data_IF_144419667255
#
_entry.id   IF_144419667255
#
_cell.length_a   1.000
_cell.length_b   1.000
_cell.length_c   1.000
_cell.angle_alpha   90.00
_cell.angle_beta   90.00
_cell.angle_gamma   90.00
#
_symmetry.space_group_name_H-M   'P 1'
#
loop_
_entity.id
_entity.type
_entity.pdbx_description
1 polymer ?
#
# COMPACT_ATOMS: atom_id res chain seq x y z
N UNK A 1 -43.02 3.31 -28.62
CA UNK A 1 -41.85 2.69 -28.50
C UNK A 1 -40.79 3.62 -28.06
N UNK A 2 -40.34 4.59 -27.16
CA UNK A 2 -39.51 5.36 -26.65
C UNK A 2 -38.04 4.74 -26.62
N UNK A 3 -37.31 4.80 -27.52
CA UNK A 3 -35.76 4.57 -27.04
C UNK A 3 -35.33 5.48 -26.36
N UNK A 4 -34.79 5.78 -25.12
CA UNK A 4 -34.38 6.62 -24.08
C UNK A 4 -32.41 5.83 -24.35
N UNK A 5 -31.83 7.12 -25.17
CA UNK A 5 -30.26 6.85 -25.20
C UNK A 5 -30.05 7.30 -24.00
N UNK A 6 -29.83 6.68 -23.16
CA UNK A 6 -28.70 6.46 -21.87
C UNK A 6 -27.07 6.99 -22.22
N UNK A 7 -26.64 7.50 -23.07
CA UNK A 7 -25.10 7.82 -22.84
C UNK A 7 -24.84 9.30 -21.66
N UNK A 8 -24.91 8.83 -20.67
CA UNK A 8 -24.51 9.90 -19.72
C UNK A 8 -23.05 9.87 -20.32
N UNK A 9 -22.58 11.02 -20.91
CA UNK A 9 -20.97 11.52 -21.02
C UNK A 9 -20.45 11.20 -19.21
N UNK A 10 -19.77 10.38 -19.65
CA UNK A 10 -18.61 10.39 -18.26
C UNK A 10 -17.25 12.08 -18.30
N UNK A 11 -17.71 12.91 -17.05
CA UNK A 11 -17.02 13.68 -17.06
C UNK A 11 -15.31 13.24 -16.78
N UNK A 12 -14.49 13.61 -17.27
CA UNK A 12 -13.03 13.27 -16.98
C UNK A 12 -12.82 15.03 -16.23
N UNK A 13 -12.26 14.46 -15.04
CA UNK A 13 -12.03 15.83 -14.35
C UNK A 13 -10.64 16.40 -15.14
N UNK A 14 -10.83 17.88 -15.49
CA UNK A 14 -9.71 18.50 -16.18
C UNK A 14 -8.86 19.06 -14.94
N UNK A 15 -7.59 18.56 -15.06
CA UNK A 15 -6.80 19.03 -13.99
C UNK A 15 -5.80 17.90 -13.67
N UNK A 16 -5.67 17.26 -14.17
CA UNK A 16 -4.24 16.34 -13.81
C UNK A 16 -3.60 17.05 -15.12
N UNK A 17 -2.41 17.82 -15.08
CA UNK A 17 -1.19 17.32 -16.02
C UNK A 17 -0.15 16.35 -16.01
N UNK A 18 -0.59 15.80 -16.69
CA UNK A 18 -0.36 14.14 -17.23
C UNK A 18 0.50 14.49 -18.50
N UNK A 19 2.09 14.88 -18.78
CA UNK A 19 2.36 14.74 -20.31
C UNK A 19 1.66 13.65 -20.17
N UNK A 20 1.30 13.32 -21.96
CA UNK A 20 0.97 12.61 -22.74
C UNK A 20 1.93 11.87 -23.55
N UNK A 21 2.22 10.92 -23.34
CA UNK A 21 3.58 10.11 -24.07
C UNK A 21 3.23 9.21 -24.95
N UNK A 22 3.53 9.55 -26.21
CA UNK A 22 2.78 8.58 -27.29
C UNK A 22 3.23 7.33 -27.06
N UNK A 23 2.92 6.13 -27.37
CA UNK A 23 2.91 4.81 -27.48
C UNK A 23 4.34 4.66 -29.17
N UNK A 24 5.45 4.48 -28.75
CA UNK A 24 6.20 3.93 -29.32
C UNK A 24 7.79 3.57 -28.81
N UNK A 25 9.05 2.84 -29.11
CA UNK A 25 10.23 2.57 -29.12
C UNK A 25 11.54 2.27 -28.26
N UNK A 26 11.73 1.51 -27.90
CA UNK A 26 12.89 1.17 -27.00
C UNK A 26 14.13 1.66 -26.60
N UNK A 27 14.89 1.61 -25.68
CA UNK A 27 15.95 1.89 -25.52
C UNK A 27 16.18 3.32 -24.84
N UNK A 28 17.21 3.53 -23.79
CA UNK A 28 17.33 4.74 -22.68
C UNK A 28 16.45 5.78 -22.26
N UNK A 29 15.89 5.13 -20.77
CA UNK A 29 15.54 5.97 -19.81
C UNK A 29 15.84 5.53 -18.43
N UNK A 30 16.76 5.38 -18.21
CA UNK A 30 17.09 4.62 -16.41
C UNK A 30 17.31 5.98 -15.45
N UNK A 31 17.37 6.69 -16.31
CA UNK A 31 18.09 8.05 -15.80
C UNK A 31 16.58 8.86 -14.98
N UNK A 32 15.77 8.96 -15.85
CA UNK A 32 14.68 9.84 -15.17
C UNK A 32 13.33 9.21 -14.41
N UNK A 33 13.78 7.65 -13.92
CA UNK A 33 12.79 6.90 -13.17
C UNK A 33 13.17 7.07 -11.81
N UNK A 34 14.54 7.90 -11.11
CA UNK A 34 14.96 7.90 -10.17
C UNK A 34 14.07 9.54 -9.18
N UNK A 35 13.50 9.85 -10.23
CA UNK A 35 13.14 11.41 -9.66
C UNK A 35 11.59 11.69 -9.53
N UNK A 36 11.01 10.68 -10.07
CA UNK A 36 9.24 10.61 -10.57
C UNK A 36 8.72 9.61 -8.82
N UNK A 37 9.73 9.31 -8.00
CA UNK A 37 8.77 8.09 -6.82
C UNK A 37 8.01 8.98 -5.76
N UNK A 38 8.17 9.96 -5.64
CA UNK A 38 7.24 10.76 -4.22
C UNK A 38 6.13 11.23 -4.60
N UNK A 39 5.57 11.54 -5.23
CA UNK A 39 4.49 12.32 -5.42
C UNK A 39 3.11 11.15 -5.95
N UNK A 40 2.95 10.36 -6.03
CA UNK A 40 1.97 9.54 -6.59
C UNK A 40 1.19 8.94 -5.24
N UNK A 41 0.58 10.06 -4.17
CA UNK A 41 -0.67 9.69 -3.34
C UNK A 41 -1.73 10.08 -4.27
N UNK A 42 -2.46 9.53 -4.87
CA UNK A 42 -3.87 10.06 -5.82
C UNK A 42 -4.97 10.64 -4.30
N UNK A 43 -4.70 11.97 -4.19
CA UNK A 43 -5.71 13.04 -3.58
C UNK A 43 -6.88 12.26 -4.03
N UNK A 44 -7.68 11.49 -3.74
CA UNK A 44 -9.38 11.07 -3.78
C UNK A 44 -9.82 12.66 -3.41
N UNK A 45 -10.20 13.29 -4.55
CA UNK A 45 -10.80 14.85 -3.93
C UNK A 45 -12.15 14.19 -3.09
N UNK A 46 -11.89 15.70 -2.35
CA UNK A 46 -12.91 15.29 -0.91
C UNK A 46 -14.28 14.97 -1.43
N UNK A 47 -14.98 15.78 -2.77
CA UNK A 47 -16.14 15.86 -2.88
C UNK A 47 -16.69 14.37 -3.26
N UNK A 48 -16.17 13.47 -3.86
CA UNK A 48 -17.02 12.28 -4.21
C UNK A 48 -16.78 11.26 -3.49
N UNK A 49 -16.04 11.66 -2.26
CA UNK A 49 -16.57 10.71 -1.05
C UNK A 49 -17.30 11.53 0.26
N UNK A 50 -17.43 12.45 -0.06
CA UNK A 50 -17.84 13.68 0.67
C UNK A 50 -19.79 13.16 0.75
N UNK A 51 -19.79 13.50 -0.45
CA UNK A 51 -21.23 13.49 -0.91
C UNK A 51 -22.28 11.92 -0.69
N UNK A 52 -21.24 10.64 -0.45
CA UNK A 52 -21.69 9.56 -0.59
C UNK A 52 -21.94 9.09 1.21
N UNK A 53 -20.88 9.86 2.11
CA UNK A 53 -20.59 9.64 2.78
C UNK A 53 -22.22 10.59 3.96
N UNK A 54 -22.64 11.56 3.35
CA UNK A 54 -24.11 12.24 3.63
C UNK A 54 -25.17 11.68 3.48
N UNK A 55 -24.84 10.25 2.63
CA UNK A 55 -26.62 9.09 2.18
C UNK A 55 -26.70 8.83 3.86
N UNK A 56 -28.15 8.93 4.32
CA UNK A 56 -28.60 8.42 5.35
C UNK A 56 -28.58 6.51 5.28
N UNK A 57 -29.04 6.34 3.73
CA UNK A 57 -29.53 5.00 3.27
C UNK A 57 -28.21 4.45 3.29
N UNK A 58 -27.78 4.71 2.58
CA UNK A 58 -26.13 4.57 2.16
C UNK A 58 -25.32 3.86 3.18
N UNK A 59 -24.80 4.68 3.95
CA UNK A 59 -23.66 4.91 5.37
C UNK A 59 -24.70 5.56 6.51
N UNK A 60 -25.67 4.95 7.12
CA UNK A 60 -26.38 4.99 8.09
C UNK A 60 -25.42 5.53 9.68
N UNK A 61 -26.06 6.44 10.50
CA UNK A 61 -25.06 6.64 11.07
C UNK A 61 -25.31 6.06 12.78
N UNK A 62 -26.22 5.06 13.03
CA UNK A 62 -26.64 4.47 14.08
C UNK A 62 -25.84 3.60 14.15
N UNK A 63 -25.53 3.26 13.14
CA UNK A 63 -24.21 1.88 13.53
C UNK A 63 -22.70 2.88 14.59
N UNK A 64 -22.57 2.32 15.64
CA UNK A 64 -21.42 2.50 16.59
C UNK A 64 -20.43 3.07 16.70
N UNK A 65 -19.90 1.99 15.15
CA UNK A 65 -18.26 2.00 14.65
C UNK A 65 -18.29 1.56 13.15
N UNK A 66 -17.35 2.05 12.34
CA UNK A 66 -17.09 1.34 10.80
C UNK A 66 -16.99 -0.26 11.01
N UNK A 67 -16.36 -0.65 12.19
CA UNK A 67 -16.19 -2.43 12.04
C UNK A 67 -18.00 -2.92 11.95
N UNK A 68 -18.50 -2.35 12.57
CA UNK A 68 -19.90 -2.75 12.54
C UNK A 68 -20.68 -2.46 11.29
N UNK A 69 -20.44 -1.60 10.63
CA UNK A 69 -21.09 -0.96 9.19
C UNK A 69 -21.01 -2.57 8.40
N UNK A 70 -22.11 -3.13 7.78
CA UNK A 70 -22.48 -4.01 7.16
C UNK A 70 -21.41 -4.12 5.82
N UNK A 71 -20.31 -5.05 5.29
CA UNK A 71 -19.86 -5.14 4.10
C UNK A 71 -20.70 -4.50 2.99
N UNK A 72 -22.53 -4.90 2.70
CA UNK A 72 -22.76 -4.67 1.71
C UNK A 72 -23.39 -3.49 1.31
N UNK A 73 -23.37 -3.01 2.55
CA UNK A 73 -23.35 -0.68 2.25
C UNK A 73 -22.08 -0.41 2.16
N UNK A 74 -20.64 -0.72 2.26
CA UNK A 74 -19.75 -0.72 2.39
C UNK A 74 -18.95 -0.73 1.02
N UNK A 75 -19.64 -1.95 0.13
CA UNK A 75 -19.38 -2.23 -1.17
C UNK A 75 -20.15 -1.40 -2.00
N UNK A 76 -21.66 -1.38 -1.75
CA UNK A 76 -22.48 -0.68 -2.54
C UNK A 76 -22.16 0.93 -2.41
N UNK A 77 -21.51 1.56 -1.50
CA UNK A 77 -20.68 2.80 -1.59
C UNK A 77 -19.18 2.85 -2.33
N UNK A 78 -19.00 1.90 -2.50
CA UNK A 78 -17.61 1.85 -3.16
C UNK A 78 -18.08 1.62 -4.82
N UNK A 79 -18.92 0.93 -5.06
CA UNK A 79 -19.43 1.01 -6.42
C UNK A 79 -20.21 1.70 -7.11
N UNK A 80 -20.61 2.93 -6.28
CA UNK A 80 -21.33 4.29 -6.60
C UNK A 80 -20.37 5.00 -6.88
N UNK A 81 -18.88 5.07 -6.21
CA UNK A 81 -17.64 5.99 -6.47
C UNK A 81 -17.10 5.03 -7.82
N UNK A 82 -16.96 4.05 -7.65
CA UNK A 82 -16.87 3.37 -9.34
C UNK A 82 -17.43 3.66 -9.82
N UNK A 83 -18.60 3.87 -10.55
CA UNK A 83 -19.29 4.24 -11.36
C UNK A 83 -18.77 5.93 -11.73
N UNK A 84 -18.90 6.53 -10.94
CA UNK A 84 -19.11 8.31 -11.11
C UNK A 84 -17.26 8.04 -11.66
N UNK A 85 -16.11 7.64 -10.94
CA UNK A 85 -14.84 7.96 -10.79
C UNK A 85 -14.53 6.62 -11.70
N UNK A 86 -13.44 7.31 -12.44
CA UNK A 86 -12.25 6.00 -12.64
C UNK A 86 -11.45 6.49 -11.78
N UNK A 87 -10.98 5.40 -10.98
CA UNK A 87 -10.10 5.42 -10.07
C UNK A 87 -9.29 4.47 -10.19
N UNK A 88 -7.84 4.16 -10.22
CA UNK A 88 -6.84 3.11 -10.06
C UNK A 88 -5.80 3.12 -8.91
N UNK A 89 -7.05 3.33 -8.04
CA UNK A 89 -6.88 2.55 -6.83
C UNK A 89 -7.40 1.59 -5.78
N UNK A 90 -6.86 1.29 -4.77
CA UNK A 90 -6.58 -0.26 -4.18
C UNK A 90 -8.55 0.01 -3.48
N UNK A 91 -9.68 -1.01 -3.84
CA UNK A 91 -10.88 -0.90 -3.24
C UNK A 91 -10.42 -0.83 -1.46
N UNK A 92 -9.68 -0.94 -1.20
CA UNK A 92 -9.61 -1.24 0.51
C UNK A 92 -9.05 0.07 1.00
N UNK A 93 -8.03 0.86 0.18
CA UNK A 93 -7.75 2.21 0.05
C UNK A 93 -9.02 3.07 0.35
N UNK A 94 -9.83 2.94 -0.61
CA UNK A 94 -11.16 3.43 -0.84
C UNK A 94 -12.37 3.51 0.50
N UNK A 95 -12.26 2.13 0.56
CA UNK A 95 -13.06 2.05 1.89
C UNK A 95 -12.55 2.36 3.16
N UNK A 96 -11.43 2.63 3.56
CA UNK A 96 -10.55 3.08 4.65
C UNK A 96 -10.70 4.83 4.39
N UNK A 97 -10.60 5.26 3.36
CA UNK A 97 -10.84 6.93 3.17
C UNK A 97 -12.49 7.13 3.24
N UNK A 98 -13.55 6.28 2.84
CA UNK A 98 -14.70 6.47 3.02
C UNK A 98 -15.18 5.88 4.66
N UNK A 99 -14.79 5.20 5.61
CA UNK A 99 -15.11 4.93 6.83
C UNK A 99 -14.39 6.24 7.60
N UNK A 100 -13.16 6.89 7.44
CA UNK A 100 -12.70 7.93 7.49
C UNK A 100 -13.40 9.00 7.44
N UNK A 101 -14.05 9.34 6.54
CA UNK A 101 -15.56 10.69 6.08
C UNK A 101 -16.42 10.21 6.34
N UNK A 102 -16.86 9.30 6.76
CA UNK A 102 -18.32 8.49 7.80
C UNK A 102 -17.97 9.29 9.10
N UNK A 103 -17.20 8.61 9.83
CA UNK A 103 -16.77 8.87 11.24
C UNK A 103 -16.61 10.71 11.47
N UNK A 104 -15.87 11.09 10.42
CA UNK A 104 -15.92 12.80 10.67
C UNK A 104 -17.10 13.35 10.46
N UNK A 105 -18.08 12.72 9.65
CA UNK A 105 -19.57 13.39 9.21
C UNK A 105 -20.04 12.88 10.88
N UNK A 106 -20.13 12.05 11.37
CA UNK A 106 -20.96 11.56 12.37
C UNK A 106 -20.22 12.63 14.08
N UNK A 107 -18.95 13.16 13.44
CA UNK A 107 -18.18 14.03 14.42
C UNK A 107 -18.86 15.35 14.48
N UNK A 108 -19.10 15.85 13.18
CA UNK A 108 -19.51 17.02 12.85
C UNK A 108 -21.10 16.93 13.12
N UNK A 109 -21.85 16.29 12.99
CA UNK A 109 -23.00 15.86 13.65
C UNK A 109 -23.56 16.14 15.21
N UNK A 110 -22.69 14.67 15.89
CA UNK A 110 -22.15 15.47 17.16
C UNK A 110 -22.24 16.67 17.63
N UNK A 111 -20.99 17.55 16.94
CA UNK A 111 -20.93 18.80 17.16
C UNK A 111 -21.80 20.00 16.99
N UNK A 112 -22.56 19.97 16.46
CA UNK A 112 -23.18 20.31 15.40
C UNK A 112 -24.87 20.26 16.31
N UNK A 113 -25.40 19.39 16.06
CA UNK A 113 -26.84 18.71 16.74
C UNK A 113 -27.08 18.37 18.17
N UNK A 114 -25.82 17.50 19.12
CA UNK A 114 -25.97 16.87 19.72
C UNK A 114 -24.86 18.34 21.21
N UNK A 115 -25.71 18.71 21.76
CA UNK A 115 -25.80 20.16 22.59
C UNK A 115 -25.94 19.25 23.81
N UNK A 116 -24.85 19.16 24.97
CA UNK A 116 -24.82 18.36 26.42
C UNK A 116 -25.50 18.99 27.16
N UNK A 117 -25.82 20.40 27.00
CA UNK A 117 -26.62 21.19 28.39
C UNK A 117 -28.33 21.23 27.82
N UNK A 118 -28.27 19.99 26.90
CA UNK A 118 -30.22 20.04 26.45
C UNK A 118 -30.81 18.93 27.41
N UNK A 119 -32.03 18.95 27.53
CA UNK A 119 -32.73 17.17 28.00
C UNK A 119 -32.64 16.57 26.36
N UNK A 120 -32.56 15.38 27.09
CA UNK A 120 -32.77 14.08 26.11
C UNK A 120 -33.86 14.43 24.96
N UNK A 121 -34.94 14.69 25.45
CA UNK A 121 -36.13 15.14 24.39
C UNK A 121 -36.04 15.90 23.26
N UNK A 122 -35.45 16.98 24.18
CA UNK A 122 -35.05 17.84 23.43
C UNK A 122 -33.72 17.39 21.68
N UNK A 123 -32.98 16.94 22.19
CA UNK A 123 -32.05 16.41 21.86
C UNK A 123 -32.56 15.61 20.59
N UNK A 124 -33.51 14.53 20.92
CA UNK A 124 -34.09 13.36 20.12
C UNK A 124 -34.53 14.36 19.03
N UNK A 125 -35.78 15.58 18.89
CA UNK A 125 -36.33 16.48 18.73
C UNK A 125 -35.45 17.51 17.65
N UNK A 126 -34.01 17.54 17.98
CA UNK A 126 -33.15 18.20 17.06
C UNK A 126 -32.00 17.39 15.75
N UNK A 127 -33.37 16.66 14.86
CA UNK A 127 -33.36 15.87 13.77
C UNK A 127 -31.98 16.87 12.70
N UNK A 128 -31.35 16.48 12.25
CA UNK A 128 -30.35 17.27 11.02
C UNK A 128 -30.87 17.02 10.10
N UNK A 129 -31.16 17.86 8.93
CA UNK A 129 -31.71 18.23 7.44
C UNK A 129 -31.15 16.91 7.03
N UNK A 130 -32.16 16.48 6.31
CA UNK A 130 -31.87 14.87 5.05
C UNK A 130 -31.49 14.14 6.08
N UNK A 131 -31.67 13.70 7.38
CA UNK A 131 -31.07 12.46 8.72
C UNK A 131 -32.71 12.07 8.56
N UNK A 132 -32.32 10.52 8.58
CA UNK A 132 -34.15 9.66 9.18
C UNK A 132 -33.67 10.11 10.38
N UNK A 133 -34.87 9.68 10.97
CA UNK A 133 -35.18 9.76 12.02
C UNK A 133 -35.04 9.48 13.48
N UNK A 134 -35.59 7.73 12.68
CA UNK A 134 -35.18 6.39 14.02
C UNK A 134 -33.26 6.54 13.52
N UNK A 135 -32.57 6.75 12.98
CA UNK A 135 -30.97 6.76 12.76
C UNK A 135 -30.37 7.98 13.75
N UNK A 136 -31.12 9.26 13.80
CA UNK A 136 -30.68 9.80 14.83
C UNK A 136 -31.13 9.94 16.35
N UNK A 137 -32.25 8.93 16.22
CA UNK A 137 -32.79 8.57 17.79
C UNK A 137 -31.77 7.51 18.19
N UNK A 138 -31.45 6.41 17.54
CA UNK A 138 -30.51 5.66 17.82
C UNK A 138 -29.24 6.33 18.29
N UNK A 139 -28.54 7.06 17.49
CA UNK A 139 -27.48 7.58 17.51
C UNK A 139 -27.15 8.30 19.01
N UNK A 140 -28.15 9.15 19.53
CA UNK A 140 -28.52 10.05 20.60
C UNK A 140 -28.29 9.70 21.64
N UNK A 141 -29.67 8.35 21.93
CA UNK A 141 -29.23 7.63 22.80
C UNK A 141 -28.25 6.58 23.18
N UNK A 142 -27.53 6.15 22.07
CA UNK A 142 -26.08 5.66 22.14
C UNK A 142 -24.78 6.99 23.38
N UNK A 143 -24.92 7.76 22.22
CA UNK A 143 -23.95 9.06 22.90
C UNK A 143 -24.29 9.54 24.30
N UNK A 144 -26.09 9.33 24.87
CA UNK A 144 -26.31 9.44 26.08
C UNK A 144 -26.37 8.21 26.86
N UNK A 145 -25.76 7.43 26.43
CA UNK A 145 -25.16 6.05 26.91
C UNK A 145 -24.20 5.79 28.25
N UNK A 146 -24.00 5.20 29.25
CA UNK A 146 -22.60 5.06 29.95
C UNK A 146 -21.58 4.47 29.44
N UNK A 147 -21.89 3.69 28.25
CA UNK A 147 -21.02 3.20 27.57
C UNK A 147 -20.71 4.18 26.08
N UNK A 148 -21.69 4.99 25.80
CA UNK A 148 -21.20 6.40 24.93
C UNK A 148 -20.40 7.42 25.85
N UNK A 149 -20.75 7.88 26.88
CA UNK A 149 -19.47 8.35 28.12
C UNK A 149 -18.55 8.20 28.37
N UNK A 150 -18.11 7.01 28.36
CA UNK A 150 -17.22 6.35 28.80
C UNK A 150 -16.19 6.46 27.54
N UNK A 151 -16.53 5.78 26.45
CA UNK A 151 -15.93 5.98 25.46
C UNK A 151 -15.32 7.75 25.19
N UNK A 152 -16.01 8.75 25.48
CA UNK A 152 -15.69 10.05 25.39
C UNK A 152 -14.46 10.19 26.30
N UNK A 153 -14.45 9.85 28.04
CA UNK A 153 -13.71 9.87 28.58
C UNK A 153 -12.69 9.50 28.35
N UNK A 154 -12.23 8.31 27.45
CA UNK A 154 -11.11 7.54 27.02
C UNK A 154 -10.74 8.02 26.16
N UNK A 155 -11.22 8.65 25.14
CA UNK A 155 -10.69 9.55 24.44
C UNK A 155 -10.50 10.76 24.43
N UNK A 156 -11.10 11.76 25.30
CA UNK A 156 -10.54 12.83 26.24
C UNK A 156 -9.10 12.59 26.95
N UNK A 157 -9.15 11.85 27.64
CA UNK A 157 -7.89 11.41 28.53
C UNK A 157 -6.70 10.56 27.90
N UNK A 158 -7.08 10.23 26.52
CA UNK A 158 -5.94 9.59 25.65
C UNK A 158 -6.07 10.76 24.72
N UNK A 159 -6.53 12.00 24.07
CA UNK A 159 -6.13 13.30 23.95
C UNK A 159 -5.40 14.39 25.06
N UNK A 160 -5.22 14.20 26.05
CA UNK A 160 -5.05 15.12 27.15
C UNK A 160 -3.16 14.28 27.10
N UNK A 161 -3.18 12.75 26.78
CA UNK A 161 -1.58 12.27 27.06
C UNK A 161 -1.26 13.04 25.37
N UNK A 162 -1.39 13.15 24.58
CA UNK A 162 -0.52 13.37 23.21
C UNK A 162 -0.24 14.97 23.75
N UNK A 163 1.48 14.79 24.20
CA UNK A 163 2.05 16.07 24.53
C UNK A 163 2.52 17.00 23.69
N UNK A 164 2.89 16.50 22.08
CA UNK A 164 3.40 17.37 21.41
C UNK A 164 3.36 16.94 19.69
N UNK A 165 3.34 18.02 19.04
CA UNK A 165 2.48 17.42 17.48
C UNK A 165 4.09 17.93 16.78
N UNK A 166 3.91 17.17 15.46
CA UNK A 166 5.12 18.16 14.38
C UNK A 166 4.53 19.01 13.44
N UNK A 167 5.26 19.58 13.03
CA UNK A 167 5.35 21.07 12.47
C UNK A 167 4.96 20.71 10.79
N UNK A 168 5.42 19.41 10.32
CA UNK A 168 5.86 19.04 8.70
C UNK A 168 4.44 19.07 8.03
N UNK A 169 3.47 19.88 8.89
CA UNK A 169 1.61 19.21 7.89
C UNK A 169 1.57 18.14 7.23
N UNK A 170 1.11 18.66 6.01
CA UNK A 170 0.84 17.10 5.07
C UNK A 170 2.31 16.44 4.73
N UNK A 171 3.33 16.99 5.06
CA UNK A 171 4.57 16.42 4.58
C UNK A 171 4.85 15.40 5.29
N UNK A 172 4.73 13.85 4.92
CA UNK A 172 5.27 12.62 5.41
C UNK A 172 7.01 13.13 6.00
N UNK A 173 7.50 12.07 7.28
CA UNK A 173 8.62 12.35 7.78
C UNK A 173 9.78 11.85 6.52
N UNK A 174 9.14 11.06 5.44
CA UNK A 174 10.03 10.23 4.62
C UNK A 174 10.11 11.34 3.70
N UNK A 175 9.39 12.28 3.26
CA UNK A 175 9.76 13.69 2.76
C UNK A 175 10.72 14.34 2.86
N UNK A 176 10.66 14.62 4.32
CA UNK A 176 10.98 15.68 5.42
C UNK A 176 12.83 15.09 5.03
N UNK A 177 12.72 13.80 5.51
CA UNK A 177 14.37 13.20 4.95
C UNK A 177 14.56 12.93 3.85
N UNK A 178 14.35 12.85 2.68
CA UNK A 178 13.94 12.69 1.21
C UNK A 178 15.07 14.72 1.50
N UNK A 179 13.85 15.70 1.20
CA UNK A 179 14.37 16.98 1.15
C UNK A 179 15.40 17.19 1.86
N UNK A 180 15.93 16.71 3.06
CA UNK A 180 16.71 16.68 4.02
C UNK A 180 18.15 15.91 3.68
N UNK A 181 18.26 14.99 2.58
CA UNK A 181 19.37 14.27 2.78
C UNK A 181 19.53 14.99 1.24
N UNK A 182 18.76 15.21 0.20
CA UNK A 182 19.12 16.49 -0.80
C UNK A 182 20.07 17.46 -0.73
N UNK A 183 19.79 18.16 0.32
CA UNK A 183 20.07 19.32 0.92
C UNK A 183 21.64 19.15 1.35
N UNK A 184 21.76 18.36 2.20
CA UNK A 184 22.90 18.16 3.50
C UNK A 184 23.73 17.09 2.32
N UNK A 185 23.54 15.62 1.39
CA UNK A 185 24.33 14.98 0.66
C UNK A 185 24.85 13.85 1.72
N UNK A 186 23.97 14.06 3.06
CA UNK A 186 24.08 12.89 3.85
C UNK A 186 22.77 12.42 4.47
N UNK A 187 23.00 11.00 4.75
CA UNK A 187 22.06 10.39 5.28
C UNK A 187 21.44 11.21 6.40
N UNK A 188 20.23 10.91 6.67
CA UNK A 188 19.18 10.99 7.83
C UNK A 188 19.66 10.47 8.77
N UNK A 189 20.34 11.14 10.16
CA UNK A 189 19.99 10.40 11.04
C UNK A 189 18.53 9.94 11.87
N UNK A 190 17.80 9.43 12.62
CA UNK A 190 16.70 9.33 13.56
C UNK A 190 16.55 10.42 14.58
N UNK A 191 17.98 10.68 14.70
CA UNK A 191 17.81 11.95 16.15
C UNK A 191 16.93 13.35 15.38
N UNK A 192 18.09 13.39 14.11
CA UNK A 192 18.37 14.32 13.10
C UNK A 192 16.58 14.62 12.26
N UNK A 193 15.75 13.42 12.18
CA UNK A 193 14.82 13.60 11.57
C UNK A 193 13.68 13.71 12.72
N UNK A 194 13.70 13.86 13.85
CA UNK A 194 12.95 14.25 14.99
C UNK A 194 13.10 15.62 15.12
N UNK A 195 14.60 16.40 15.15
CA UNK A 195 14.36 17.68 15.27
C UNK A 195 13.67 18.69 14.24
N UNK A 196 13.95 18.26 13.20
CA UNK A 196 13.43 18.99 12.21
C UNK A 196 12.07 18.96 12.29
N UNK A 197 11.50 18.20 12.75
CA UNK A 197 9.56 18.77 12.32
C UNK A 197 8.94 19.30 14.44
N UNK A 198 10.06 19.25 14.91
CA UNK A 198 9.86 19.72 16.91
C UNK A 198 10.51 20.71 16.94
N UNK A 199 11.13 21.40 15.45
CA UNK A 199 11.49 22.75 16.25
C UNK A 199 10.57 23.79 15.29
N UNK A 200 10.73 25.30 15.77
CA UNK A 200 10.02 26.25 14.80
C UNK A 200 11.23 27.12 13.44
N UNK A 201 10.53 28.06 13.28
CA UNK A 201 11.72 28.24 11.90
C UNK A 201 12.98 29.06 12.25
N UNK A 202 12.66 29.35 13.85
CA UNK A 202 13.42 29.96 14.29
C UNK A 202 14.65 28.88 14.88
N UNK A 203 14.57 27.59 15.17
CA UNK A 203 15.06 26.70 15.76
C UNK A 203 14.64 26.78 16.97
N UNK A 204 14.23 27.03 17.59
CA UNK A 204 13.76 26.75 18.74
C UNK A 204 12.34 25.68 19.30
N UNK A 205 12.92 24.74 20.21
CA UNK A 205 11.49 23.75 20.42
C UNK A 205 10.62 24.01 20.39
N UNK A 206 9.08 23.16 19.82
CA UNK A 206 8.14 23.86 19.69
C UNK A 206 7.25 23.78 21.31
N UNK A 207 8.34 23.11 22.31
CA UNK A 207 7.24 22.74 23.37
C UNK A 207 8.38 22.51 24.51
N UNK A 208 8.30 22.87 25.82
CA UNK A 208 9.12 22.75 26.69
C UNK A 208 9.21 21.21 26.96
N UNK A 209 8.33 20.25 26.82
CA UNK A 209 8.28 19.16 27.00
C UNK A 209 9.25 18.51 25.77
N UNK A 210 9.20 18.81 24.50
CA UNK A 210 10.03 18.90 23.48
C UNK A 210 11.12 18.68 23.89
N UNK A 211 12.07 20.41 24.46
CA UNK A 211 12.99 20.66 24.75
C UNK A 211 13.70 19.54 25.55
N UNK A 212 12.92 19.37 26.63
CA UNK A 212 13.11 17.95 27.49
C UNK A 212 13.47 16.53 26.99
N UNK A 213 12.68 15.94 25.51
CA UNK A 213 13.32 14.80 25.02
C UNK A 213 14.62 15.10 24.41
N UNK A 214 14.69 16.66 23.58
CA UNK A 214 15.75 16.81 22.67
C UNK A 214 17.24 16.72 23.81
N UNK A 215 17.18 17.55 24.82
CA UNK A 215 17.98 17.36 25.72
C UNK A 215 18.13 15.89 26.16
N UNK A 216 17.03 15.02 26.60
CA UNK A 216 17.66 13.38 27.11
C UNK A 216 18.75 12.51 25.55
N UNK A 217 18.22 13.24 24.16
CA UNK A 217 18.48 12.14 22.82
C UNK A 217 20.22 12.94 22.91
N UNK A 218 19.90 14.07 23.32
CA UNK A 218 21.41 14.50 23.51
C UNK A 218 22.73 13.64 24.21
N UNK A 219 22.02 14.13 25.38
CA UNK A 219 22.71 13.21 26.68
C UNK A 219 22.91 11.79 26.21
N UNK A 220 21.80 11.13 25.90
CA UNK A 220 22.21 9.61 25.35
C UNK A 220 22.77 9.57 24.23
N UNK A 221 22.98 10.00 23.13
CA UNK A 221 23.95 10.30 21.70
C UNK A 221 25.52 10.62 22.62
N UNK A 222 25.76 11.55 23.65
CA UNK A 222 26.91 11.32 24.08
C UNK A 222 27.53 10.18 24.70
N UNK A 223 26.85 9.69 25.61
CA UNK A 223 27.25 8.36 26.67
C UNK A 223 27.45 7.40 25.48
N UNK A 224 26.94 7.08 24.62
CA UNK A 224 26.89 6.27 23.49
C UNK A 224 28.00 6.43 22.63
N UNK A 225 28.62 7.62 22.43
CA UNK A 225 29.61 7.97 21.71
C UNK A 225 30.95 7.84 22.37
N UNK A 226 30.89 8.32 23.64
CA UNK A 226 32.00 7.83 24.57
C UNK A 226 32.04 6.22 24.82
N UNK A 227 31.10 5.08 24.47
CA UNK A 227 31.09 4.00 24.65
C UNK A 227 31.64 3.46 23.07
N UNK A 228 31.39 4.29 22.09
CA UNK A 228 32.22 3.51 20.83
C UNK A 228 33.10 4.18 20.60
N UNK A 229 34.03 5.14 21.13
CA UNK A 229 35.39 5.58 21.25
C UNK A 229 36.18 4.56 22.13
N UNK A 230 35.61 3.18 22.62
CA UNK A 230 36.21 2.60 23.55
C UNK A 230 35.84 0.94 22.73
N UNK A 231 35.02 1.04 21.70
CA UNK A 231 34.98 -0.08 21.40
C UNK A 231 34.31 0.02 19.53
N UNK A 232 35.55 -0.53 18.84
CA UNK A 232 35.91 -0.08 17.25
C UNK A 232 34.87 -0.96 16.56
N UNK A 233 33.60 -1.23 16.77
CA UNK A 233 32.97 -2.56 16.02
C UNK A 233 31.26 -1.80 16.29
N UNK A 234 30.82 -0.51 16.30
CA UNK A 234 29.48 0.06 16.82
C UNK A 234 28.77 0.31 15.56
N UNK A 235 28.21 -0.02 14.93
CA UNK A 235 27.49 0.52 13.91
C UNK A 235 26.40 1.89 14.18
N UNK A 236 26.67 3.33 13.77
CA UNK A 236 26.41 4.44 13.86
C UNK A 236 24.34 4.34 13.65
N UNK A 237 23.82 3.89 12.78
CA UNK A 237 22.84 3.50 12.77
C UNK A 237 22.23 2.88 13.30
N UNK A 238 22.36 1.77 13.95
CA UNK A 238 21.74 1.17 15.17
C UNK A 238 21.66 2.00 16.92
N UNK A 239 22.81 2.91 16.46
CA UNK A 239 23.02 3.71 17.65
C UNK A 239 21.58 4.47 18.13
N UNK A 240 21.61 5.44 16.98
CA UNK A 240 20.29 6.23 16.59
C UNK A 240 18.83 5.89 16.67
N UNK A 241 18.50 4.55 16.65
CA UNK A 241 17.79 4.00 16.59
C UNK A 241 17.07 3.03 18.09
N UNK A 242 18.21 2.93 18.72
CA UNK A 242 18.37 2.48 20.41
C UNK A 242 18.12 3.50 20.91
N UNK A 243 18.40 4.66 20.94
CA UNK A 243 18.48 5.88 21.76
C UNK A 243 17.26 6.01 21.52
N UNK A 244 16.79 6.34 20.24
CA UNK A 244 15.03 7.20 20.20
C UNK A 244 14.49 6.01 20.83
N UNK A 245 14.17 4.39 21.04
CA UNK A 245 13.83 3.92 21.49
C UNK A 245 13.65 4.13 23.23
N UNK A 246 14.86 4.07 23.45
CA UNK A 246 15.32 3.95 25.09
C UNK A 246 14.59 5.58 25.59
N UNK A 247 14.70 6.42 24.60
CA UNK A 247 14.04 7.97 25.14
C UNK A 247 12.55 7.86 25.18
N UNK A 248 12.09 7.69 23.87
CA UNK A 248 10.84 7.84 23.70
C UNK A 248 9.90 6.66 23.62
N UNK A 249 10.65 5.29 24.13
CA UNK A 249 9.84 4.39 24.22
C UNK A 249 10.01 3.28 22.79
N UNK A 250 9.43 2.14 22.82
CA UNK A 250 9.19 1.12 22.02
C UNK A 250 7.92 1.94 21.12
N UNK A 251 8.67 1.67 19.42
CA UNK A 251 8.11 2.21 18.57
C UNK A 251 6.35 1.79 18.29
N UNK A 252 5.35 2.58 18.94
CA UNK A 252 4.15 2.73 18.73
C UNK A 252 3.78 2.88 17.37
N UNK A 253 2.37 2.71 16.72
CA UNK A 253 1.96 2.77 14.83
C UNK A 253 1.64 4.29 15.03
N UNK A 254 2.16 4.93 16.52
CA UNK A 254 1.50 6.45 16.20
C UNK A 254 3.29 7.08 16.14
N UNK A 255 4.67 6.73 16.79
CA UNK A 255 6.01 7.20 16.45
C UNK A 255 6.79 6.09 15.61
N UNK A 256 5.94 5.35 14.51
CA UNK A 256 6.48 4.89 13.44
C UNK A 256 7.01 5.82 12.72
N UNK A 257 8.44 6.20 12.76
CA UNK A 257 9.58 6.64 11.65
C UNK A 257 10.35 5.82 11.45
N UNK A 258 9.45 5.17 10.07
CA UNK A 258 10.12 3.88 9.31
C UNK A 258 11.29 4.57 9.08
N UNK A 259 12.72 4.02 9.89
CA UNK A 259 14.00 4.59 8.87
C UNK A 259 13.34 3.35 7.51
N UNK A 260 14.42 4.30 6.28
CA UNK A 260 14.57 4.42 4.90
C UNK A 260 15.19 2.89 5.04
N UNK A 261 15.90 2.59 6.40
CA UNK A 261 16.50 1.17 6.12
C UNK A 261 15.82 -0.17 6.67
N UNK A 262 15.14 -0.12 7.15
CA UNK A 262 13.80 -1.09 7.64
C UNK A 262 13.01 -1.15 6.55
N UNK A 263 12.77 -0.20 5.19
CA UNK A 263 11.42 -0.40 4.32
C UNK A 263 12.57 -0.91 3.03
N UNK A 264 13.36 -0.39 3.41
CA UNK A 264 14.66 -0.55 1.97
C UNK A 264 15.39 -2.41 2.14
N UNK A 265 15.62 -2.46 3.48
CA UNK A 265 16.00 -4.19 3.50
C UNK A 265 15.38 -5.32 3.56
N UNK A 266 13.45 -4.92 3.46
CA UNK A 266 12.59 -5.82 3.49
C UNK A 266 12.35 -5.14 2.04
N UNK A 267 12.72 -4.49 1.13
CA UNK A 267 12.28 -4.22 -0.15
C UNK A 267 13.80 -5.52 -0.95
N UNK A 268 14.82 -5.03 -0.04
CA UNK A 268 16.15 -6.14 -0.61
C UNK A 268 15.98 -7.44 -0.41
N UNK A 269 15.33 -7.48 0.46
CA UNK A 269 14.85 -9.09 0.70
C UNK A 269 13.70 -9.37 -0.10
N UNK A 270 13.01 -8.76 -0.59
CA UNK A 270 11.62 -8.96 -1.70
C UNK A 270 12.49 -9.53 -2.71
N UNK A 271 13.30 -8.46 -2.98
CA UNK A 271 14.86 -8.44 -4.88
C UNK A 271 15.01 -9.58 -4.46
N UNK A 272 15.86 -9.86 -3.70
CA UNK A 272 16.68 -11.03 -3.38
C UNK A 272 15.56 -12.30 -3.25
N UNK A 273 14.59 -12.39 -2.97
CA UNK A 273 13.83 -13.60 -3.41
C UNK A 273 12.95 -13.46 -4.79
N UNK A 274 12.87 -12.79 -5.32
CA UNK A 274 12.08 -12.85 -6.45
C UNK A 274 13.13 -13.11 -7.32
N UNK A 275 14.53 -12.66 -7.31
CA UNK A 275 15.96 -12.82 -8.19
C UNK A 275 16.59 -14.56 -7.63
N UNK A 276 16.14 -15.29 -6.58
CA UNK A 276 16.04 -16.36 -5.96
C UNK A 276 14.87 -17.42 -7.13
N UNK A 277 13.57 -16.65 -6.89
CA UNK A 277 12.82 -17.54 -7.31
C UNK A 277 12.61 -17.47 -9.31
N UNK A 278 12.97 -16.44 -9.52
CA UNK A 278 13.63 -16.06 -10.97
C UNK A 278 14.39 -17.20 -11.45
N UNK A 279 16.01 -17.01 -10.62
CA UNK A 279 16.41 -18.11 -11.29
C UNK A 279 16.12 -19.87 -11.14
N UNK A 280 15.39 -19.80 -10.25
CA UNK A 280 14.53 -21.22 -9.95
C UNK A 280 13.62 -21.40 -10.93
N UNK A 281 13.23 -20.99 -11.62
CA UNK A 281 12.28 -20.82 -13.02
C UNK A 281 13.20 -20.48 -14.71
N UNK A 282 14.35 -20.31 -14.64
CA UNK A 282 15.09 -20.41 -15.84
C UNK A 282 15.37 -21.64 -15.39
N UNK A 283 15.97 -22.44 -14.25
CA UNK A 283 16.44 -23.37 -14.22
C UNK A 283 15.78 -25.05 -14.86
N UNK A 284 14.45 -24.57 -14.45
CA UNK A 284 13.25 -25.33 -14.59
C UNK A 284 12.49 -25.47 -16.03
N UNK A 285 13.45 -24.58 -16.75
CA UNK A 285 12.98 -24.01 -18.69
C UNK A 285 14.38 -24.46 -18.68
N UNK A 286 15.27 -24.71 -18.54
CA UNK A 286 16.42 -25.05 -19.00
C UNK A 286 16.22 -26.41 -19.13
N UNK A 287 15.78 -27.71 -17.70
CA UNK A 287 15.90 -29.22 -17.38
C UNK A 287 14.58 -29.53 -18.39
N UNK A 288 13.45 -28.54 -18.57
CA UNK A 288 12.47 -29.20 -19.38
C UNK A 288 12.89 -29.13 -21.08
N UNK A 289 13.87 -27.80 -21.58
CA UNK A 289 14.08 -27.74 -22.80
C UNK A 289 15.18 -28.93 -22.89
N UNK A 290 16.09 -29.47 -21.82
CA UNK A 290 16.73 -30.60 -21.97
C UNK A 290 16.29 -31.65 -22.11
N UNK A 291 15.14 -32.28 -21.17
CA UNK A 291 14.16 -33.37 -20.99
C UNK A 291 13.51 -33.34 -22.61
N UNK A 292 12.86 -32.54 -23.44
CA UNK A 292 12.85 -32.28 -24.69
C UNK A 292 13.39 -32.89 -25.63
N UNK A 293 14.84 -32.38 -25.30
CA UNK A 293 15.78 -32.77 -26.06
C UNK A 293 15.71 -34.12 -27.06
N UNK A 294 16.32 -34.63 -25.13
CA UNK A 294 15.94 -35.74 -25.30
C UNK A 294 15.47 -36.86 -25.75
N UNK A 295 14.16 -36.17 -26.21
CA UNK A 295 13.00 -36.96 -25.90
C UNK A 295 13.05 -37.21 -28.05
N UNK A 296 12.95 -35.95 -28.52
CA UNK A 296 13.43 -35.71 -29.79
C UNK A 296 14.51 -36.56 -30.53
N UNK A 297 15.95 -36.79 -29.98
CA UNK A 297 16.72 -37.34 -29.98
C UNK A 297 16.52 -38.84 -30.49
N UNK A 298 15.60 -39.31 -29.06
CA UNK A 298 15.53 -40.84 -29.31
C UNK A 298 14.57 -40.82 -30.20
N UNK A 299 13.88 -40.10 -30.76
CA UNK A 299 12.30 -40.55 -31.48
C UNK A 299 13.22 -40.49 -33.05
N UNK A 300 14.35 -39.27 -32.82
CA UNK A 300 14.82 -39.72 -34.64
C UNK A 300 15.68 -40.95 -34.67
N UNK A 301 16.61 -41.09 -33.25
CA UNK A 301 17.36 -42.30 -33.39
C UNK A 301 16.44 -43.92 -33.88
N UNK A 302 14.77 -43.58 -33.17
CA UNK A 302 13.85 -44.86 -33.80
C UNK A 302 13.40 -44.70 -35.33
N UNK A 303 13.51 -43.63 -35.43
CA UNK A 303 13.13 -43.18 -36.90
C UNK A 303 14.15 -43.67 -38.15
N UNK A 304 15.51 -43.26 -37.69
CA UNK A 304 16.62 -43.71 -38.28
C UNK A 304 17.01 -45.78 -38.87
N UNK A 305 16.56 -46.05 -37.28
CA UNK A 305 16.90 -47.71 -37.02
C UNK A 305 15.45 -48.06 -38.35
N UNK A 306 14.06 -47.63 -37.98
CA UNK A 306 13.44 -48.17 -38.66
C UNK A 306 13.53 -47.75 -40.65
N UNK A 307 14.28 -46.60 -41.15
CA UNK A 307 14.75 -46.96 -42.30
C UNK A 307 15.36 -47.81 -42.53
N UNK A 308 16.70 -47.89 -42.02
CA UNK A 308 17.56 -48.71 -41.91
C UNK A 308 17.32 -50.31 -42.10
N UNK A 309 16.23 -50.77 -41.32
CA UNK A 309 15.53 -51.90 -41.33
C UNK A 309 14.80 -52.32 -42.56
N UNK A 310 13.89 -51.29 -43.32
CA UNK A 310 13.39 -51.41 -44.06
C UNK A 310 14.15 -51.36 -45.52
N UNK A 311 15.10 -50.79 -45.26
CA UNK A 311 16.31 -50.96 -46.57
C UNK A 311 17.02 -51.83 -46.41
N UNK A 312 17.35 -52.95 -45.50
CA UNK A 312 17.63 -54.58 -45.55
C UNK A 312 16.74 -54.97 -46.19
N UNK A 313 15.32 -55.16 -45.09
CA UNK A 313 14.45 -55.65 -46.02
C UNK A 313 14.26 -55.60 -47.79
N UNK A 314 14.29 -54.47 -48.15
CA UNK A 314 13.75 -54.51 -49.23
C UNK A 314 15.24 -54.88 -49.94
N UNK A 315 16.54 -55.12 -49.58
CA UNK A 315 17.47 -55.57 -50.33
C UNK A 315 17.65 -57.26 -50.51
N UNK A 316 16.93 -58.23 -49.22
CA UNK A 316 16.87 -58.86 -49.01
C UNK A 316 15.59 -59.75 -49.64
N UNK A 317 14.52 -58.85 -50.21
CA UNK A 317 13.81 -59.36 -51.00
C UNK A 317 13.97 -59.29 -52.20
N UNK A 318 15.06 -58.40 -52.93
CA UNK A 318 15.61 -58.33 -53.93
C UNK A 318 16.66 -59.63 -54.59
N UNK A 319 17.30 -60.02 -53.33
CA UNK A 319 18.31 -61.10 -53.10
C UNK A 319 17.85 -62.55 -53.43
N UNK A 320 16.42 -62.24 -52.60
CA UNK A 320 15.33 -63.99 -53.11
C UNK A 320 14.68 -63.76 -54.77
N UNK A 321 14.52 -62.76 -54.78
CA UNK A 321 14.12 -62.67 -56.57
C UNK A 321 14.71 -62.97 -57.58
N UNK A 322 15.97 -62.40 -57.36
CA UNK A 322 17.44 -62.68 -57.94
C UNK A 322 18.06 -64.32 -58.14
N UNK A 323 17.15 -64.67 -56.71
CA UNK A 323 17.81 -66.42 -57.08
C UNK A 323 16.85 -67.22 -57.52
N UNK A 324 15.43 -66.96 -57.40
CA UNK A 324 13.99 -67.50 -57.81
C UNK A 324 14.30 -67.10 -59.43
N UNK A 325 14.86 -66.25 -60.23
CA UNK A 325 15.39 -65.81 -61.68
C UNK A 325 16.34 -66.63 -62.42
N UNK A 326 17.26 -66.74 -61.09
CA UNK A 326 18.29 -67.77 -61.29
C UNK A 326 18.40 -69.59 -61.56
N UNK A 327 17.20 -69.73 -60.57
CA UNK A 327 16.47 -71.00 -60.60
C UNK A 327 16.17 -71.16 -61.85
N UNK A 328 15.05 -70.56 -62.31
CA UNK A 328 14.26 -70.64 -63.25
C UNK A 328 14.75 -70.61 -64.90
N UNK A 329 16.12 -70.20 -65.15
CA UNK A 329 17.30 -70.24 -65.98
C UNK A 329 17.96 -71.31 -66.00
N UNK A 330 17.58 -72.58 -64.99
CA UNK A 330 18.23 -73.40 -64.85
C UNK A 330 17.47 -75.04 -65.35
N UNK A 331 16.25 -74.38 -65.51
CA UNK A 331 15.01 -75.50 -66.19
C UNK A 331 14.63 -75.17 -67.22
#
# INVERSE_FOLDING_TARGET
MVKTNNNMLRRRLRDLSIIQNPLNSEETNIEQQTAIRSSNVPNITDEPTEIQTRNANLLPINYKSWHHMPNSNKNQALDNIKERFTLEVLDNYVKKALGKKWKDHKSTLKKEYFKKNISLEKKLQNVPPRMLMYQWEDAVRFWNSKKGEDHELVETTSRQKQKFTHTTGSKSFACVADDKELSSGQKVGHLQLFDIPHKKKDGSPMTIEVAEIMEKLKDKMAEYEAIASSNSSVNLVDIDNRIITEVLGPKSSQQYIPSVNQAQAKVQRLEDQMAQMQASIVEQIAQLKAKEASREAKAQRKYDELQLQLKAKAVAREAEARKYDELQLQL
#
